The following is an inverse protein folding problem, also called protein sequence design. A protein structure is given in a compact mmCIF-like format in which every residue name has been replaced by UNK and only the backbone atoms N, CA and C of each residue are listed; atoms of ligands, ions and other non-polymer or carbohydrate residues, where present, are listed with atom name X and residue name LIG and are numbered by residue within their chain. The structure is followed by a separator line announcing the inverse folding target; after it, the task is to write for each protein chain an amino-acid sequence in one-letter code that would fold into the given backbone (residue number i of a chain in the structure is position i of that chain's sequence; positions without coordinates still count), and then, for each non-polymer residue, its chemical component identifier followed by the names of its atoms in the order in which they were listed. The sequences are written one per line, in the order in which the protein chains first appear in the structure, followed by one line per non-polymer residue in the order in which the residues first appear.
data_IF_960641463492
#
_entry.id   IF_960641463492
#
_cell.length_a   1.000
_cell.length_b   1.000
_cell.length_c   1.000
_cell.angle_alpha   90.00
_cell.angle_beta   90.00
_cell.angle_gamma   90.00
#
_symmetry.space_group_name_H-M   'P 1'
#
loop_
_entity.id
_entity.type
_entity.pdbx_description
1 polymer ?
#
# COMPACT_ATOMS: atom_id res chain seq x y z
N UNK A 1 -1.29 0.64 -12.00
CA UNK A 1 -1.67 1.72 -11.36
C UNK A 1 -1.97 2.34 -10.26
N UNK A 2 -3.84 1.67 -9.74
CA UNK A 2 -4.19 1.82 -8.30
C UNK A 2 -3.30 1.93 -7.23
N UNK A 3 -2.84 0.84 -7.02
CA UNK A 3 -2.25 0.12 -5.93
C UNK A 3 -0.71 1.20 -5.68
N UNK A 4 -0.48 1.12 -7.15
CA UNK A 4 0.80 2.21 -7.01
C UNK A 4 1.05 3.69 -6.20
N UNK A 5 0.01 4.30 -7.16
CA UNK A 5 -1.03 5.14 -6.57
C UNK A 5 -1.42 5.59 -5.40
N UNK A 6 -2.03 4.68 -4.77
CA UNK A 6 -2.26 4.58 -3.31
C UNK A 6 -1.42 4.58 -2.81
N UNK A 7 -0.33 3.61 -2.84
CA UNK A 7 1.23 2.92 -1.97
C UNK A 7 2.16 4.10 -1.78
N UNK A 8 2.76 4.88 -2.96
CA UNK A 8 3.31 6.21 -3.66
C UNK A 8 2.80 7.03 -2.95
N UNK A 9 1.97 7.75 -3.14
CA UNK A 9 1.30 8.60 -2.66
C UNK A 9 0.31 8.79 -1.55
N UNK A 10 0.88 7.92 -0.67
CA UNK A 10 0.64 7.99 0.71
C UNK A 10 -1.59 7.90 0.82
N UNK A 11 -2.08 7.54 -0.03
CA UNK A 11 -3.23 7.85 0.00
C UNK A 11 -4.02 6.92 0.82
N UNK A 12 -5.14 7.46 1.57
CA UNK A 12 -6.32 6.77 2.03
C UNK A 12 -6.85 5.30 1.19
N UNK A 13 -6.69 4.22 1.54
CA UNK A 13 -7.65 2.97 0.63
C UNK A 13 -9.21 3.78 0.12
N UNK A 14 -9.38 4.40 1.24
CA UNK A 14 -10.83 4.68 1.05
C UNK A 14 -10.99 5.77 0.08
N UNK A 15 -10.19 6.30 -0.75
CA UNK A 15 -10.27 7.08 -1.84
C UNK A 15 -10.67 6.51 -3.34
N UNK A 16 -10.73 5.42 -3.63
CA UNK A 16 -11.35 4.55 -4.48
C UNK A 16 -13.21 4.77 -3.92
N UNK A 17 -13.45 4.78 -3.11
CA UNK A 17 -15.03 4.94 -2.87
C UNK A 17 -15.74 6.31 -3.03
N UNK A 18 -14.82 7.08 -3.13
CA UNK A 18 -15.42 8.83 -3.70
C UNK A 18 -15.99 8.57 -5.31
N UNK A 19 -16.67 9.35 -5.37
CA UNK A 19 -17.45 9.56 -6.81
C UNK A 19 -16.50 9.90 -7.65
N UNK A 20 -16.03 11.25 -7.25
CA UNK A 20 -15.04 11.97 -8.21
C UNK A 20 -14.08 11.24 -8.50
N UNK A 21 -13.25 9.97 -8.09
CA UNK A 21 -12.11 9.68 -8.03
C UNK A 21 -12.68 8.59 -9.21
N UNK A 22 -14.05 7.41 -9.20
CA UNK A 22 -14.59 6.61 -9.95
C UNK A 22 -14.84 7.28 -11.03
N UNK A 23 -15.13 8.21 -11.73
CA UNK A 23 -15.61 9.28 -12.64
C UNK A 23 -14.49 9.98 -13.29
N UNK A 24 -13.34 9.87 -12.53
CA UNK A 24 -11.93 10.39 -13.03
C UNK A 24 -11.46 8.99 -13.88
N UNK A 25 -11.49 7.54 -12.80
CA UNK A 25 -11.00 6.40 -13.65
C UNK A 25 -12.06 5.94 -14.51
N UNK A 26 -13.50 6.49 -14.57
CA UNK A 26 -14.20 5.85 -16.07
C UNK A 26 -14.06 6.66 -17.03
N UNK A 27 -13.97 8.00 -16.77
CA UNK A 27 -13.41 9.21 -18.35
C UNK A 27 -11.98 8.44 -18.29
N UNK A 28 -10.95 8.44 -18.04
CA UNK A 28 -9.54 7.27 -18.93
C UNK A 28 -9.70 5.86 -19.21
N UNK A 29 -10.72 5.66 -18.14
CA UNK A 29 -10.79 3.61 -19.35
C UNK A 29 -12.39 3.31 -18.25
N UNK A 30 -13.53 3.70 -19.66
CA UNK A 30 -14.89 3.18 -19.47
C UNK A 30 -15.38 2.33 -18.42
N UNK A 31 -14.66 1.22 -19.62
CA UNK A 31 -15.11 -0.20 -19.39
C UNK A 31 -14.32 -1.06 -17.72
N UNK A 32 -13.71 -0.33 -17.00
CA UNK A 32 -12.78 -0.49 -15.95
C UNK A 32 -13.93 -0.45 -14.63
N UNK A 33 -14.05 -1.33 -13.92
CA UNK A 33 -13.99 -1.59 -12.70
C UNK A 33 -13.21 -1.32 -11.45
N UNK A 34 -13.33 0.13 -11.15
CA UNK A 34 -12.47 0.26 -9.88
C UNK A 34 -12.57 -0.24 -9.23
N UNK A 35 -11.22 -1.01 -8.55
CA UNK A 35 -11.35 -2.00 -7.21
C UNK A 35 -11.58 -1.32 -6.53
N UNK A 36 -12.25 -2.33 -5.50
CA UNK A 36 -12.61 -1.92 -4.17
C UNK A 36 -11.57 -1.98 -3.32
N UNK A 37 -11.81 -1.00 -1.77
CA UNK A 37 -10.78 -0.62 -1.08
C UNK A 37 -10.15 -2.02 -0.23
N UNK A 38 -11.04 -3.30 -0.51
CA UNK A 38 -10.60 -4.97 0.69
C UNK A 38 -9.43 -5.16 -0.66
N UNK A 39 -9.65 -5.02 -1.97
CA UNK A 39 -9.14 -5.70 -2.77
C UNK A 39 -8.00 -5.17 -2.73
N UNK A 40 -7.80 -3.17 -3.05
CA UNK A 40 -6.42 -3.13 -2.70
C UNK A 40 -5.89 -3.49 -1.14
N UNK A 41 -6.37 -3.56 0.09
CA UNK A 41 -5.63 -3.95 0.89
C UNK A 41 -5.45 -5.36 0.96
N UNK A 42 -5.99 -6.42 0.22
CA UNK A 42 -5.20 -7.88 -0.13
C UNK A 42 -4.16 -7.51 -0.90
N UNK A 43 -4.36 -7.09 -2.07
CA UNK A 43 -3.31 -6.97 -2.63
C UNK A 43 -1.83 -6.29 -2.04
N UNK A 44 -2.07 -5.59 -1.43
CA UNK A 44 -0.80 -4.92 -0.49
C UNK A 44 -0.22 -5.74 0.13
N UNK A 45 -1.29 -6.39 0.95
CA UNK A 45 -0.76 -7.52 1.94
C UNK A 45 0.32 -8.52 1.55
N UNK A 46 -0.20 -8.88 0.29
CA UNK A 46 0.21 -10.17 -0.30
C UNK A 46 1.66 -9.60 -1.20
N UNK A 47 2.04 -8.64 -0.99
CA UNK A 47 2.93 -8.18 -2.25
C UNK A 47 4.15 -8.01 -0.39
N UNK A 48 3.63 -6.98 0.64
CA UNK A 48 4.51 -6.63 1.59
C UNK A 48 4.36 -8.32 2.08
N UNK A 49 4.15 -9.61 2.51
CA UNK A 49 4.14 -11.13 2.73
C UNK A 49 5.28 -10.87 2.04
N UNK A 50 5.93 -10.89 0.55
CA UNK A 50 6.66 -11.04 -0.02
C UNK A 50 7.65 -10.45 0.13
N UNK A 51 8.05 -9.15 0.32
CA UNK A 51 9.10 -8.17 0.70
C UNK A 51 9.35 -8.65 2.21
N UNK A 52 8.47 -8.80 3.02
CA UNK A 52 9.29 -9.13 4.20
C UNK A 52 9.99 -10.32 4.00
N UNK A 53 9.57 -11.43 3.72
CA UNK A 53 10.39 -12.94 2.96
C UNK A 53 11.67 -12.54 2.46
N UNK A 54 11.62 -11.80 1.61
CA UNK A 54 13.11 -11.18 1.42
C UNK A 54 13.70 -10.43 2.28
N UNK A 55 13.56 -9.53 2.80
CA UNK A 55 13.99 -8.61 3.75
C UNK A 55 14.34 -9.48 4.80
N UNK A 56 13.93 -10.76 5.12
CA UNK A 56 14.15 -11.56 6.09
C UNK A 56 15.36 -12.03 5.32
N UNK A 57 15.24 -12.41 4.26
CA UNK A 57 16.28 -13.77 3.54
C UNK A 57 17.85 -13.02 3.99
N UNK A 58 17.60 -11.59 2.80
CA UNK A 58 18.97 -10.79 3.47
C UNK A 58 19.08 -10.26 4.54
N UNK A 59 18.32 -10.30 5.49
CA UNK A 59 19.33 -9.68 7.20
C UNK A 59 19.27 -11.09 7.81
N UNK A 60 19.14 -12.52 7.13
CA UNK A 60 19.77 -13.87 7.79
C UNK A 60 21.40 -13.92 7.40
N UNK A 61 21.72 -13.10 6.11
CA UNK A 61 23.58 -13.12 5.78
C UNK A 61 24.13 -12.00 6.37
N UNK A 62 23.71 -11.17 6.86
CA UNK A 62 24.72 -10.08 7.27
C UNK A 62 24.95 -10.12 8.77
N UNK A 63 26.08 -9.51 8.79
CA UNK A 63 26.97 -9.96 10.86
C UNK A 63 26.51 -9.16 11.85
N UNK A 64 25.84 -8.12 11.21
CA UNK A 64 25.07 -7.19 12.12
C UNK A 64 24.02 -6.45 11.67
N UNK A 65 23.23 -6.60 12.64
CA UNK A 65 22.19 -5.86 12.53
C UNK A 65 21.65 -4.31 13.35
N UNK A 66 21.48 -3.17 13.09
CA UNK A 66 21.15 -2.53 13.85
C UNK A 66 19.77 -1.43 13.65
N UNK A 67 19.10 -1.79 15.56
CA UNK A 67 17.78 -1.29 15.06
C UNK A 67 17.51 -0.30 16.23
N UNK A 68 16.86 1.17 15.59
CA UNK A 68 15.89 2.14 16.08
C UNK A 68 14.77 2.06 16.59
N UNK A 69 14.85 2.44 17.36
CA UNK A 69 13.44 2.48 18.11
C UNK A 69 13.12 4.50 18.21
N UNK A 70 11.79 4.50 17.00
CA UNK A 70 11.33 5.92 17.46
C UNK A 70 10.19 6.12 18.42
N UNK A 71 10.24 6.99 19.71
CA UNK A 71 9.19 6.68 20.51
C UNK A 71 8.80 8.35 20.78
N UNK A 72 7.96 8.50 20.25
CA UNK A 72 6.93 9.56 20.32
C UNK A 72 5.29 9.39 21.30
N UNK A 73 5.16 10.46 22.18
CA UNK A 73 3.82 10.28 22.42
C UNK A 73 2.76 11.05 21.72
N UNK A 74 1.73 10.41 21.60
CA UNK A 74 0.78 10.49 20.08
C UNK A 74 -0.21 12.11 21.30
N UNK A 75 -0.12 12.77 20.69
CA UNK A 75 -1.60 13.81 21.58
C UNK A 75 -2.33 14.04 20.74
N UNK A 76 -3.73 13.73 21.63
CA UNK A 76 -5.31 12.96 21.17
C UNK A 76 -6.08 14.38 21.12
#
# INVERSE_FOLDING_TARGET
AIINFAVQGLHPLSVVKQEGFKTLVHHLQPDVTVMSRGTIKNKVEKVTLEMNKNLKAAMNVVEYIATTTDCRTAHR
#
